data_IF_985786422629
#
_entry.id   IF_985786422629
#
_cell.length_a   1.000
_cell.length_b   1.000
_cell.length_c   1.000
_cell.angle_alpha   90.00
_cell.angle_beta   90.00
_cell.angle_gamma   90.00
#
_symmetry.space_group_name_H-M   'P 1'
#
loop_
_entity.id
_entity.type
_entity.pdbx_description
1 polymer ?
#
# COMPACT_ATOMS: atom_id res chain seq x y z
N UNK A 1 15.48 -11.59 17.80
CA UNK A 1 15.33 -11.30 16.39
C UNK A 1 14.98 -13.19 16.08
N UNK A 2 13.62 -12.56 15.65
CA UNK A 2 12.55 -13.98 15.49
C UNK A 2 13.28 -13.95 13.71
N UNK A 3 13.41 -14.72 12.95
CA UNK A 3 13.85 -15.56 11.59
C UNK A 3 12.48 -15.83 10.99
N UNK A 4 12.49 -14.70 10.48
CA UNK A 4 10.49 -15.34 9.52
C UNK A 4 10.79 -16.31 8.51
N UNK A 5 10.20 -17.35 9.10
CA UNK A 5 10.23 -18.76 8.05
C UNK A 5 9.81 -18.69 6.97
N UNK A 6 11.00 -18.79 5.89
CA UNK A 6 10.45 -18.69 4.65
C UNK A 6 8.87 -19.44 4.24
N UNK A 7 8.31 -18.66 3.38
CA UNK A 7 6.98 -19.04 2.69
C UNK A 7 7.57 -20.55 1.97
N UNK A 8 6.46 -21.79 1.55
CA UNK A 8 6.65 -22.63 1.16
C UNK A 8 6.77 -22.02 -0.53
N UNK A 9 6.35 -21.21 -1.46
CA UNK A 9 6.34 -20.14 -2.60
C UNK A 9 7.66 -19.92 -2.38
N UNK A 10 8.52 -19.20 -1.42
CA UNK A 10 9.80 -18.98 -1.54
C UNK A 10 10.83 -19.55 -2.36
N UNK A 11 10.99 -20.99 -1.72
CA UNK A 11 11.58 -22.27 -2.08
C UNK A 11 11.53 -22.77 -3.66
N UNK A 12 10.05 -22.71 -3.61
CA UNK A 12 10.33 -22.96 -5.31
C UNK A 12 10.47 -22.11 -6.39
N UNK A 13 10.59 -20.78 -5.97
CA UNK A 13 10.90 -19.34 -6.45
C UNK A 13 12.81 -19.65 -6.45
N UNK A 14 13.24 -19.67 -5.69
CA UNK A 14 15.05 -20.01 -5.77
C UNK A 14 15.12 -20.98 -6.59
N UNK A 15 14.46 -22.25 -6.19
CA UNK A 15 14.87 -23.53 -7.37
C UNK A 15 14.86 -23.14 -8.50
N UNK A 16 13.73 -22.56 -9.28
CA UNK A 16 13.28 -21.84 -10.75
C UNK A 16 14.36 -21.14 -10.87
N UNK A 17 14.55 -19.92 -10.50
CA UNK A 17 15.75 -19.08 -11.30
C UNK A 17 17.12 -19.80 -10.90
N UNK A 18 17.91 -21.00 -10.46
CA UNK A 18 18.60 -21.30 -10.51
C UNK A 18 18.97 -22.60 -11.79
N UNK A 19 17.48 -23.05 -11.86
CA UNK A 19 17.27 -23.39 -13.34
C UNK A 19 17.43 -22.45 -14.63
N UNK A 20 16.86 -21.29 -14.42
CA UNK A 20 16.07 -20.52 -15.81
C UNK A 20 18.01 -20.21 -15.97
N UNK A 21 18.79 -19.60 -15.10
CA UNK A 21 19.84 -19.13 -15.04
C UNK A 21 21.31 -20.40 -16.20
N UNK A 22 20.77 -21.38 -16.16
CA UNK A 22 21.68 -22.29 -16.88
C UNK A 22 20.68 -22.56 -18.56
N UNK A 23 19.34 -22.04 -18.82
CA UNK A 23 18.89 -21.91 -19.80
C UNK A 23 19.09 -21.27 -21.03
N UNK A 24 19.24 -21.44 -22.09
CA UNK A 24 19.08 -20.68 -23.27
C UNK A 24 17.85 -19.52 -23.05
N UNK A 25 18.44 -18.02 -23.50
CA UNK A 25 17.64 -16.88 -23.36
C UNK A 25 15.95 -17.32 -23.67
N UNK A 26 15.75 -17.97 -24.96
CA UNK A 26 14.67 -17.78 -25.29
C UNK A 26 13.87 -19.12 -24.34
N UNK A 27 14.08 -19.90 -23.57
CA UNK A 27 13.51 -20.56 -22.59
C UNK A 27 13.13 -19.63 -21.44
N UNK A 28 14.71 -19.27 -20.90
CA UNK A 28 13.91 -18.29 -19.67
C UNK A 28 13.02 -16.97 -20.31
N UNK A 29 12.87 -16.51 -21.24
CA UNK A 29 11.67 -15.37 -21.66
C UNK A 29 10.89 -16.42 -21.65
N UNK A 30 9.93 -17.88 -22.08
CA UNK A 30 9.38 -18.43 -21.88
C UNK A 30 8.86 -19.11 -21.38
N UNK A 31 9.80 -19.25 -20.29
CA UNK A 31 9.26 -19.99 -18.77
C UNK A 31 9.27 -18.69 -17.91
N UNK A 32 9.70 -17.32 -18.08
CA UNK A 32 9.06 -16.60 -16.98
C UNK A 32 7.55 -16.02 -17.61
N UNK A 33 7.33 -15.67 -19.09
CA UNK A 33 6.00 -15.41 -19.66
C UNK A 33 4.90 -16.20 -19.29
N UNK A 34 5.25 -17.57 -19.06
CA UNK A 34 4.45 -18.66 -18.71
C UNK A 34 4.42 -18.71 -17.44
N UNK A 35 5.27 -18.21 -16.41
CA UNK A 35 4.70 -18.29 -14.70
C UNK A 35 4.43 -17.25 -14.51
N UNK A 36 4.61 -16.31 -15.11
CA UNK A 36 3.78 -14.85 -14.61
C UNK A 36 2.52 -14.98 -15.50
N UNK A 37 2.35 -15.73 -16.53
CA UNK A 37 1.02 -15.52 -16.88
C UNK A 37 -0.13 -16.35 -15.84
N UNK A 38 0.45 -17.53 -15.20
CA UNK A 38 0.07 -18.26 -14.60
C UNK A 38 -0.62 -17.51 -13.11
N UNK A 39 0.34 -17.30 -12.44
CA UNK A 39 0.17 -15.98 -11.53
C UNK A 39 -1.29 -14.95 -11.49
N UNK A 40 -0.69 -14.36 -12.48
CA UNK A 40 -2.02 -13.64 -13.10
C UNK A 40 -3.57 -14.25 -13.00
N UNK A 41 -3.22 -15.54 -13.55
CA UNK A 41 -4.46 -16.24 -14.10
C UNK A 41 -5.21 -16.53 -12.54
N UNK A 42 -4.24 -16.95 -11.25
CA UNK A 42 -4.52 -17.10 -10.27
C UNK A 42 -4.86 -16.63 -9.29
N UNK A 43 -4.61 -15.55 -9.83
CA UNK A 43 -4.91 -14.04 -8.82
C UNK A 43 -6.51 -13.62 -9.21
N UNK A 44 -6.41 -13.59 -10.62
CA UNK A 44 -8.06 -13.25 -11.57
C UNK A 44 -9.13 -13.98 -10.88
N UNK A 45 -8.49 -15.37 -11.22
CA UNK A 45 -9.29 -16.63 -10.04
C UNK A 45 -10.16 -16.26 -8.72
N UNK A 46 -8.90 -15.74 -8.16
CA UNK A 46 -9.42 -15.56 -6.29
C UNK A 46 -10.25 -14.11 -6.59
N UNK A 47 -9.94 -13.01 -7.44
CA UNK A 47 -10.85 -12.13 -7.49
C UNK A 47 -12.27 -12.08 -8.19
N UNK A 48 -12.40 -13.31 -9.18
CA UNK A 48 -14.17 -13.56 -9.14
C UNK A 48 -14.31 -14.25 -7.53
N UNK A 49 -13.84 -15.23 -7.21
CA UNK A 49 -14.41 -15.70 -6.13
C UNK A 49 -14.82 -15.14 -4.93
N UNK A 50 -14.05 -13.23 -4.79
CA UNK A 50 -14.62 -12.49 -4.12
C UNK A 50 -15.72 -11.44 -4.53
N UNK A 51 -16.13 -11.94 -5.68
CA UNK A 51 -17.19 -11.13 -6.47
C UNK A 51 -16.84 -9.75 -7.30
N UNK A 52 -15.05 -9.83 -7.15
CA UNK A 52 -14.51 -8.33 -8.22
C UNK A 52 -14.34 -8.94 -9.59
N UNK A 53 -14.95 -8.38 -10.17
CA UNK A 53 -14.68 -8.19 -11.99
C UNK A 53 -15.42 -7.08 -12.74
N UNK A 54 -15.85 -7.30 -14.25
CA UNK A 54 -16.33 -5.87 -14.79
C UNK A 54 -14.54 -5.13 -15.43
N UNK A 55 -13.52 -5.66 -15.26
CA UNK A 55 -12.83 -4.52 -16.01
C UNK A 55 -13.22 -4.08 -16.90
N UNK A 56 -13.61 -5.16 -18.16
CA UNK A 56 -13.40 -4.76 -19.30
C UNK A 56 -14.46 -3.79 -19.87
N UNK A 57 -16.11 -3.79 -18.71
CA UNK A 57 -16.44 -2.19 -19.01
C UNK A 57 -16.72 -1.28 -18.30
N UNK A 58 -16.01 -1.49 -16.88
CA UNK A 58 -15.66 -0.45 -16.43
C UNK A 58 -14.70 1.33 -17.08
N UNK A 59 -15.30 2.34 -15.87
CA UNK A 59 -14.31 3.53 -16.39
C UNK A 59 -13.19 3.54 -16.97
N UNK A 60 -12.37 3.59 -17.81
CA UNK A 60 -10.76 3.46 -18.03
C UNK A 60 -10.05 4.24 -16.61
N UNK A 61 -10.72 5.92 -16.14
CA UNK A 61 -10.19 5.87 -14.99
C UNK A 61 -9.98 5.02 -13.45
N UNK A 62 -10.88 3.98 -13.59
CA UNK A 62 -11.17 2.97 -12.70
C UNK A 62 -9.79 2.31 -12.83
N UNK A 63 -9.14 1.90 -13.96
CA UNK A 63 -7.86 1.35 -14.10
C UNK A 63 -6.90 2.32 -14.06
N UNK A 64 -6.38 3.32 -14.68
CA UNK A 64 -5.46 3.98 -14.36
C UNK A 64 -5.19 4.52 -12.94
N UNK A 65 -6.36 5.02 -12.44
CA UNK A 65 -5.99 5.35 -10.57
C UNK A 65 -5.89 4.36 -9.81
N UNK A 66 -6.57 2.91 -10.01
CA UNK A 66 -6.02 1.82 -9.66
C UNK A 66 -4.75 1.62 -9.80
N UNK A 67 -4.03 1.46 -10.52
CA UNK A 67 -2.61 1.31 -10.88
C UNK A 67 -2.04 2.12 -10.40
N UNK A 68 -2.33 3.79 -10.38
CA UNK A 68 -1.39 4.83 -9.28
C UNK A 68 -1.53 4.75 -8.23
N UNK A 69 -2.41 4.03 -7.58
CA UNK A 69 -2.71 4.22 -6.39
C UNK A 69 -1.75 2.68 -5.60
N UNK A 70 -1.67 1.48 -6.75
CA UNK A 70 -1.21 0.36 -6.62
C UNK A 70 0.54 0.59 -6.59
N UNK A 71 1.08 1.52 -7.35
CA UNK A 71 2.13 1.69 -7.45
C UNK A 71 3.19 2.51 -6.58
N UNK A 72 2.04 3.47 -5.81
CA UNK A 72 2.60 4.13 -4.76
C UNK A 72 2.31 3.35 -3.22
N UNK A 73 1.83 2.13 -3.26
CA UNK A 73 1.43 0.91 -2.07
C UNK A 73 2.19 0.68 -1.25
N UNK A 74 3.85 -0.23 -1.45
CA UNK A 74 5.11 -1.02 -1.76
C UNK A 74 4.79 -2.00 -0.57
N UNK A 75 3.24 -2.54 -1.06
CA UNK A 75 3.44 -3.94 -0.19
C UNK A 75 3.29 -4.85 -0.63
N UNK A 76 3.31 -6.25 -0.30
CA UNK A 76 4.11 -7.85 -0.79
C UNK A 76 2.57 -8.04 -1.74
N UNK A 77 3.55 -8.65 -2.72
CA UNK A 77 2.61 -8.87 -4.08
C UNK A 77 1.96 -7.51 -4.80
N UNK A 78 2.74 -6.70 -4.87
CA UNK A 78 2.30 -5.81 -5.44
C UNK A 78 2.69 -5.69 -6.85
N UNK A 79 3.80 -5.94 -7.09
CA UNK A 79 4.09 -6.28 -8.67
C UNK A 79 3.28 -7.14 -9.83
N UNK A 80 2.41 -8.08 -9.27
CA UNK A 80 1.14 -8.59 -9.50
C UNK A 80 0.14 -8.42 -9.81
N UNK A 81 -0.27 -7.29 -8.98
CA UNK A 81 -1.46 -5.78 -9.13
C UNK A 81 -1.10 -5.30 -10.11
N UNK A 82 0.10 -4.11 -9.89
CA UNK A 82 0.64 -3.50 -10.92
C UNK A 82 0.39 -3.82 -12.22
N UNK A 83 0.88 -5.38 -12.40
CA UNK A 83 0.67 -6.02 -13.98
C UNK A 83 -0.50 -6.43 -14.12
N UNK A 84 -1.10 -6.86 -13.39
CA UNK A 84 -2.74 -6.91 -13.89
C UNK A 84 -3.48 -5.52 -14.17
N UNK A 85 -3.16 -4.33 -13.44
CA UNK A 85 -3.84 -3.09 -14.16
C UNK A 85 -3.37 -3.28 -15.56
N UNK A 86 -1.57 -3.36 -15.78
CA UNK A 86 -1.43 -2.79 -16.91
C UNK A 86 -1.46 -3.23 -18.00
N UNK A 87 -2.34 -4.88 -17.90
CA UNK A 87 -2.59 -5.98 -18.54
C UNK A 87 -4.04 -5.30 -19.09
N UNK A 88 -4.79 -5.28 -18.41
CA UNK A 88 -6.09 -4.72 -18.48
C UNK A 88 -6.58 -3.59 -19.24
N UNK A 89 -5.43 -2.38 -19.01
CA UNK A 89 -4.82 -1.44 -19.80
C UNK A 89 -4.52 -1.14 -21.35
N UNK A 90 -4.31 -2.40 -21.19
CA UNK A 90 -3.08 -2.68 -22.38
C UNK A 90 -3.99 -3.34 -23.60
N UNK A 91 -5.08 -4.45 -23.19
CA UNK A 91 -6.03 -4.98 -23.47
C UNK A 91 -7.05 -3.82 -23.79
N UNK A 92 -7.83 -2.80 -23.22
CA UNK A 92 -8.55 -1.96 -23.98
C UNK A 92 -8.08 -1.18 -24.65
N UNK A 93 -6.71 -0.58 -24.70
CA UNK A 93 -5.92 0.04 -25.85
C UNK A 93 -5.92 1.34 -25.41
N UNK A 94 -6.06 1.82 -23.84
CA UNK A 94 -6.19 2.83 -22.95
C UNK A 94 -4.63 3.37 -22.93
N UNK A 95 -4.72 4.86 -23.47
CA UNK A 95 -3.60 5.72 -23.82
C UNK A 95 -2.41 5.40 -22.96
N UNK A 96 -1.29 5.07 -22.82
CA UNK A 96 0.23 5.31 -21.79
C UNK A 96 0.37 6.77 -21.80
N UNK A 97 -0.29 7.79 -22.32
CA UNK A 97 0.08 9.59 -21.86
C UNK A 97 -0.89 9.65 -20.94
N UNK A 98 -1.94 8.97 -20.29
CA UNK A 98 -2.93 8.93 -18.94
C UNK A 98 -2.17 8.68 -18.14
N UNK A 99 -1.15 7.93 -17.80
CA UNK A 99 -0.17 6.68 -16.76
C UNK A 99 0.41 8.40 -15.91
N UNK A 100 1.69 9.17 -16.50
CA UNK A 100 1.85 9.83 -15.54
C UNK A 100 0.89 10.84 -14.80
N UNK A 101 -0.30 11.50 -15.41
CA UNK A 101 -0.69 12.95 -14.60
C UNK A 101 -1.33 11.74 -13.56
N UNK A 102 -1.76 10.78 -13.54
CA UNK A 102 -2.74 9.74 -12.54
C UNK A 102 -1.28 9.42 -11.45
N UNK A 103 -0.59 9.10 -11.77
CA UNK A 103 0.35 8.93 -10.50
C UNK A 103 1.07 9.87 -9.81
N UNK A 104 1.31 11.29 -10.57
CA UNK A 104 1.13 12.09 -9.67
C UNK A 104 0.03 12.46 -9.17
N UNK A 105 -0.94 12.82 -9.41
CA UNK A 105 -2.57 13.33 -8.59
C UNK A 105 -2.36 12.05 -7.50
N UNK A 106 -1.82 10.59 -7.35
CA UNK A 106 -2.25 9.98 -6.38
C UNK A 106 -1.11 10.46 -5.51
N UNK A 107 0.17 10.95 -5.84
CA UNK A 107 1.33 10.75 -4.95
C UNK A 107 1.21 12.45 -3.90
N UNK A 108 0.71 13.49 -4.50
CA UNK A 108 0.01 14.74 -4.12
C UNK A 108 -0.99 14.52 -2.84
N UNK A 109 -2.48 12.93 -3.46
CA UNK A 109 -3.56 13.07 -2.46
C UNK A 109 -2.87 12.29 -1.24
N UNK A 110 -1.40 11.13 -1.82
CA UNK A 110 -1.01 10.66 -0.80
C UNK A 110 0.02 11.95 0.69
N UNK A 111 0.73 12.82 -0.05
CA UNK A 111 1.11 13.71 0.87
C UNK A 111 0.15 14.58 1.53
N UNK A 112 -1.31 14.83 0.68
CA UNK A 112 -1.90 15.64 1.61
C UNK A 112 -1.94 14.89 2.83
N UNK A 113 -2.89 13.58 2.93
CA UNK A 113 -3.41 12.43 3.50
C UNK A 113 -2.29 12.42 4.57
N UNK A 114 -0.87 12.65 4.53
CA UNK A 114 0.42 12.40 5.47
C UNK A 114 -0.01 13.45 6.05
N UNK A 115 -0.08 14.72 5.70
CA UNK A 115 0.15 16.14 5.83
C UNK A 115 -1.44 16.52 7.52
N UNK A 116 -2.10 16.01 6.86
CA UNK A 116 -3.91 16.13 7.66
C UNK A 116 -3.37 14.96 8.79
N UNK A 117 -3.06 13.68 9.02
CA UNK A 117 -2.68 12.87 9.83
C UNK A 117 -1.82 13.37 10.72
N UNK A 118 -0.18 14.17 10.08
CA UNK A 118 0.50 14.90 11.30
C UNK A 118 -0.37 16.23 11.82
N UNK A 119 -0.91 17.12 11.47
CA UNK A 119 -1.95 18.39 11.89
C UNK A 119 -2.94 17.55 12.55
N UNK A 120 -3.16 16.46 13.06
CA UNK A 120 -4.56 15.73 13.64
C UNK A 120 -3.66 15.32 14.93
N UNK A 121 -2.70 14.90 14.77
CA UNK A 121 -1.95 14.09 15.86
C UNK A 121 -1.54 15.01 16.94
N UNK A 122 -0.62 16.27 15.53
CA UNK A 122 -0.40 17.87 16.79
C UNK A 122 -1.58 18.61 17.37
N UNK A 123 -2.22 18.16 17.07
CA UNK A 123 -3.53 18.96 17.52
C UNK A 123 -4.17 17.53 18.68
N UNK A 124 -3.98 16.78 18.70
CA UNK A 124 -4.76 15.85 19.55
C UNK A 124 -3.73 15.75 20.88
N UNK A 125 -2.57 15.80 20.35
CA UNK A 125 -1.09 16.06 21.60
C UNK A 125 -1.78 17.61 22.15
N UNK A 126 -1.52 18.46 21.57
CA UNK A 126 -2.03 19.92 22.41
C UNK A 126 -3.02 19.91 22.93
N UNK A 127 -4.09 18.80 22.54
CA UNK A 127 -5.65 18.67 23.71
C UNK A 127 -5.16 18.23 25.00
N UNK A 128 -4.78 17.11 24.71
CA UNK A 128 -3.98 16.07 25.77
C UNK A 128 -2.79 16.76 27.07
N UNK A 129 -2.24 17.70 26.40
CA UNK A 129 -1.57 18.53 27.22
C UNK A 129 -2.13 19.73 27.89
N UNK A 130 -3.15 20.28 27.65
CA UNK A 130 -4.03 20.86 28.23
C UNK A 130 -4.80 20.41 29.07
N UNK A 131 -5.69 19.24 28.98
CA UNK A 131 -6.19 18.83 29.50
C UNK A 131 -5.67 18.43 31.27
N UNK A 132 -4.20 17.85 30.65
CA UNK A 132 -3.11 17.53 32.06
C UNK A 132 -2.96 18.71 32.87
N UNK A 133 -3.03 20.18 32.02
CA UNK A 133 -3.17 21.15 32.95
C UNK A 133 -3.97 21.50 33.82
N UNK A 134 -5.06 21.28 33.39
CA UNK A 134 -6.27 21.80 34.39
C UNK A 134 -6.35 20.86 35.26
N UNK A 135 -5.59 19.55 35.26
CA UNK A 135 -5.69 18.83 36.84
C UNK A 135 -4.53 18.78 37.49
N UNK A 136 -3.62 19.75 36.89
CA UNK A 136 -2.56 20.55 38.51
C UNK A 136 -3.40 21.59 39.81
N UNK A 137 -4.66 20.46 40.34
CA UNK A 137 -4.89 21.76 41.00
C UNK A 137 -3.53 22.11 42.07
N UNK A 138 -3.53 23.79 42.09
CA UNK A 138 -2.68 23.97 43.38
C UNK A 138 -2.86 23.55 44.60
N UNK A 139 -2.36 23.03 45.71
CA UNK A 139 -2.71 22.96 47.00
C UNK A 139 -2.95 24.44 47.47
N UNK A 140 -4.34 24.39 48.21
CA UNK A 140 -4.76 25.84 48.58
C UNK A 140 -3.40 25.69 50.16
N UNK A 141 -2.67 26.57 50.26
CA UNK A 141 -2.02 26.81 51.26
C UNK A 141 -3.37 27.13 52.37
N UNK A 142 -3.33 26.37 53.22
CA UNK A 142 -4.13 25.84 54.37
C UNK A 142 -3.20 27.40 55.35
N UNK A 143 -4.17 27.95 55.74
CA UNK A 143 -4.53 29.63 56.73
C UNK A 143 -3.38 29.46 57.57
N UNK A 144 -2.67 30.00 57.70
CA UNK A 144 -1.15 30.71 58.94
C UNK A 144 -2.74 30.87 60.27
N UNK A 145 -2.02 30.18 61.23
CA UNK A 145 -3.52 30.28 62.51
C UNK A 145 -2.76 31.55 63.26
N UNK A 146 -3.84 31.79 63.07
CA UNK A 146 -4.03 33.75 64.08
C UNK A 146 -3.54 33.49 65.09
N UNK A 147 -2.25 34.39 65.82
CA UNK A 147 -2.16 33.90 66.82
C UNK A 147 -3.18 35.36 67.73
N UNK A 148 -4.03 35.27 68.82
CA UNK A 148 -4.35 35.70 69.70
C UNK A 148 -3.49 36.20 70.71
N UNK A 149 -3.09 37.36 71.07
CA UNK A 149 -2.42 38.24 71.69
C UNK A 149 -3.17 38.19 73.28
#
# INVERSE_FOLDING_TARGET
MEQKKPSPVDGVIMTSLDVLRKAKPEAQDECAVSMFATAIRQKLQRSRDKGRGGWIDCDEDVLINGFAEHALKGNENNLLDLATFLMFMWVRGIDDAKIPPALEKARQHKIMEAWSRIHEDGLNSARKASAARQFVEVPRRKGRPERLA
#
